data_IF_434551862003
#
_entry.id   IF_434551862003
#
_cell.length_a   1.000
_cell.length_b   1.000
_cell.length_c   1.000
_cell.angle_alpha   90.00
_cell.angle_beta   90.00
_cell.angle_gamma   90.00
#
_symmetry.space_group_name_H-M   'P 1'
#
loop_
_entity.id
_entity.type
_entity.pdbx_description
1 polymer ?
#
# COMPACT_ATOMS: atom_id res chain seq x y z
N UNK A 1 6.03 -52.33 41.43
CA UNK A 1 6.80 -51.54 40.64
C UNK A 1 6.05 -49.58 40.65
N UNK A 2 6.94 -48.87 40.73
CA UNK A 2 6.26 -47.96 40.66
C UNK A 2 6.93 -47.16 39.22
N UNK A 3 6.28 -46.66 38.13
CA UNK A 3 6.69 -45.82 37.07
C UNK A 3 6.62 -43.85 37.32
N UNK A 4 7.23 -43.20 37.95
CA UNK A 4 8.08 -42.20 37.31
C UNK A 4 7.26 -41.94 36.12
N UNK A 5 6.60 -40.89 35.73
CA UNK A 5 6.94 -39.51 35.93
C UNK A 5 7.55 -38.79 34.78
N UNK A 6 6.25 -37.82 34.06
CA UNK A 6 6.95 -37.00 33.24
C UNK A 6 5.64 -36.07 33.05
N UNK A 7 5.72 -34.94 33.90
CA UNK A 7 5.44 -33.59 33.66
C UNK A 7 5.40 -32.95 32.48
N UNK A 8 4.73 -32.92 31.51
CA UNK A 8 4.88 -32.38 29.88
C UNK A 8 4.29 -30.85 30.96
N UNK A 9 5.11 -29.62 31.14
CA UNK A 9 5.05 -28.56 31.14
C UNK A 9 4.53 -28.14 29.76
N UNK A 10 3.38 -27.74 29.68
CA UNK A 10 2.77 -27.09 28.28
C UNK A 10 3.30 -25.62 28.46
N UNK A 11 4.74 -24.70 28.25
CA UNK A 11 4.57 -23.90 27.83
C UNK A 11 3.68 -23.18 26.62
N UNK A 12 2.70 -22.80 26.89
CA UNK A 12 1.68 -21.54 26.34
C UNK A 12 2.51 -20.37 25.93
N UNK A 13 3.67 -20.54 25.05
CA UNK A 13 3.70 -19.31 24.52
C UNK A 13 2.66 -18.52 24.03
N UNK A 14 2.18 -17.33 24.78
CA UNK A 14 1.08 -16.73 24.24
C UNK A 14 1.77 -15.47 23.47
N UNK A 15 1.44 -16.29 21.92
CA UNK A 15 1.75 -15.40 20.56
C UNK A 15 0.95 -14.26 20.89
N UNK A 16 1.40 -12.98 21.64
CA UNK A 16 0.93 -11.47 21.56
C UNK A 16 1.12 -11.20 20.06
N UNK A 17 0.00 -11.78 19.67
CA UNK A 17 -0.43 -11.26 18.37
C UNK A 17 -0.94 -8.83 17.73
N UNK A 18 0.12 -9.14 17.83
CA UNK A 18 0.17 -7.51 17.53
C UNK A 18 -1.22 -7.19 16.72
N UNK A 19 -1.94 -6.70 17.64
CA UNK A 19 -3.07 -6.10 17.24
C UNK A 19 -3.19 -5.54 16.43
N UNK A 20 -3.32 -5.97 14.77
CA UNK A 20 -2.99 -5.15 13.24
C UNK A 20 -4.36 -3.50 13.33
N UNK A 21 -3.80 -2.41 13.37
CA UNK A 21 -4.75 -1.86 13.29
C UNK A 21 -5.53 -1.75 12.62
N UNK A 22 -6.56 -1.91 12.31
CA UNK A 22 -8.32 -2.22 12.15
C UNK A 22 -8.28 -0.95 10.75
N UNK A 23 -7.99 -1.65 9.39
CA UNK A 23 -8.47 -0.35 8.38
C UNK A 23 -6.92 -0.42 7.79
N UNK A 24 -5.87 -0.72 8.32
CA UNK A 24 -4.48 -0.42 7.66
C UNK A 24 -4.30 -1.70 6.54
N UNK A 25 -3.21 -1.24 5.39
CA UNK A 25 -2.40 -1.91 4.60
C UNK A 25 -2.19 -2.84 5.65
N UNK A 26 -2.17 -4.42 4.91
CA UNK A 26 -1.47 -5.55 5.78
C UNK A 26 -0.04 -5.02 5.03
N UNK A 27 1.18 -6.00 5.56
CA UNK A 27 2.52 -6.35 4.88
C UNK A 27 2.43 -6.82 3.53
N UNK A 28 1.37 -7.98 3.01
CA UNK A 28 1.59 -8.33 2.42
C UNK A 28 0.93 -7.63 0.89
N UNK A 29 -0.12 -6.69 1.53
CA UNK A 29 -0.71 -5.73 0.13
C UNK A 29 0.53 -5.13 0.21
N UNK A 30 1.33 -4.03 0.74
CA UNK A 30 2.26 -3.31 0.39
C UNK A 30 3.47 -3.89 0.24
N UNK A 31 3.58 -4.87 0.04
CA UNK A 31 4.72 -5.92 -0.44
C UNK A 31 4.26 -6.01 -2.36
N UNK A 32 2.68 -6.40 -2.43
CA UNK A 32 2.21 -6.81 -3.45
C UNK A 32 2.14 -5.36 -4.24
N UNK A 33 1.74 -4.12 -3.63
CA UNK A 33 1.84 -2.92 -4.55
C UNK A 33 3.75 -2.03 -4.81
N UNK A 34 4.31 -2.74 -4.31
CA UNK A 34 5.69 -2.36 -3.60
C UNK A 34 6.45 -3.03 -4.85
N UNK A 35 6.17 -4.89 -5.11
CA UNK A 35 6.49 -5.32 -6.51
C UNK A 35 5.99 -5.17 -8.16
N UNK A 36 4.33 -5.01 -8.09
CA UNK A 36 4.13 -4.05 -9.13
C UNK A 36 4.89 -2.65 -9.38
N UNK A 37 5.30 -2.01 -8.98
CA UNK A 37 5.99 -0.78 -9.26
C UNK A 37 7.29 -1.11 -9.83
N UNK A 38 7.57 -1.96 -8.82
CA UNK A 38 9.05 -2.85 -9.17
C UNK A 38 9.39 -3.07 -11.04
N UNK A 39 8.70 -3.84 -11.01
CA UNK A 39 7.92 -4.43 -12.45
C UNK A 39 8.24 -4.03 -13.66
N UNK A 40 7.69 -2.78 -13.01
CA UNK A 40 7.39 -1.40 -14.01
C UNK A 40 8.75 -0.06 -13.82
N UNK A 41 9.47 -0.71 -13.27
CA UNK A 41 10.71 0.35 -13.41
C UNK A 41 11.70 0.89 -14.26
N UNK A 42 11.47 2.08 -15.06
CA UNK A 42 12.01 1.81 -16.27
C UNK A 42 13.34 1.43 -16.47
N UNK A 43 13.62 0.90 -17.46
CA UNK A 43 14.68 -0.07 -17.80
C UNK A 43 16.03 0.92 -18.13
N UNK A 44 17.03 0.38 -17.78
CA UNK A 44 18.28 1.08 -18.49
C UNK A 44 18.04 2.08 -17.46
N UNK A 45 18.01 2.73 -16.19
CA UNK A 45 17.99 3.70 -15.77
C UNK A 45 18.68 2.89 -14.39
N UNK A 46 18.81 4.39 -13.21
CA UNK A 46 19.53 4.11 -11.73
C UNK A 46 18.13 4.24 -11.06
N UNK A 47 16.57 4.26 -11.23
CA UNK A 47 15.32 3.94 -10.62
C UNK A 47 15.70 2.47 -9.88
N UNK A 48 14.80 3.04 -8.50
CA UNK A 48 14.40 2.39 -8.15
C UNK A 48 12.58 2.58 -7.42
N UNK A 49 12.02 1.78 -7.35
CA UNK A 49 10.41 1.54 -6.97
C UNK A 49 10.63 2.11 -5.41
N UNK A 50 9.95 3.09 -4.36
CA UNK A 50 9.60 3.15 -3.46
C UNK A 50 7.62 3.26 -3.28
N UNK A 51 7.99 2.85 -1.91
CA UNK A 51 6.28 2.68 -1.65
C UNK A 51 6.14 3.25 -0.10
N UNK A 52 5.27 4.60 0.53
CA UNK A 52 5.23 4.04 1.66
C UNK A 52 3.50 4.08 2.19
N UNK A 53 3.03 4.31 3.55
CA UNK A 53 1.97 3.97 3.89
C UNK A 53 1.93 4.56 4.84
N UNK A 54 0.42 5.94 5.03
CA UNK A 54 -0.01 6.75 5.92
C UNK A 54 -1.56 6.83 6.55
N UNK A 55 -1.67 7.14 7.49
CA UNK A 55 -3.49 7.04 7.63
C UNK A 55 -3.18 8.48 7.65
N UNK A 56 -4.35 9.13 7.16
CA UNK A 56 -5.23 10.46 6.99
C UNK A 56 -6.29 10.89 7.34
N UNK A 57 -6.91 11.61 8.37
CA UNK A 57 -7.91 11.35 8.47
C UNK A 57 -8.01 10.16 8.71
N UNK A 58 -9.84 9.30 8.74
CA UNK A 58 -9.80 8.02 8.78
C UNK A 58 -9.68 7.69 7.72
N UNK A 59 -8.67 7.37 7.01
CA UNK A 59 -8.54 7.14 5.41
C UNK A 59 -7.10 6.54 5.38
N UNK A 60 -6.79 5.58 4.80
CA UNK A 60 -5.06 5.06 4.82
C UNK A 60 -5.01 5.05 3.33
N UNK A 61 -3.75 5.88 2.64
CA UNK A 61 -3.68 6.19 1.38
C UNK A 61 -1.95 5.54 0.92
N UNK A 62 -1.21 5.01 -0.20
CA UNK A 62 -0.39 4.53 -0.08
C UNK A 62 0.23 5.89 -1.32
N UNK A 63 1.45 6.23 -1.28
CA UNK A 63 2.23 7.23 -2.38
C UNK A 63 3.58 5.92 -2.90
N UNK A 64 3.62 5.73 -4.26
CA UNK A 64 4.70 5.30 -4.67
C UNK A 64 5.06 5.89 -5.60
N UNK A 65 6.45 6.06 -5.89
CA UNK A 65 7.27 7.01 -7.24
C UNK A 65 8.35 6.15 -7.52
N UNK A 66 9.55 6.32 -8.27
CA UNK A 66 10.66 6.11 -8.86
C UNK A 66 11.49 7.38 -8.48
N UNK A 67 12.97 6.46 -7.58
CA UNK A 67 13.97 7.22 -7.03
C UNK A 67 15.18 6.60 -7.48
N UNK A 68 16.10 7.85 -7.86
CA UNK A 68 17.35 7.57 -8.36
C UNK A 68 18.03 8.71 -8.25
N UNK A 69 19.85 8.58 -8.25
CA UNK A 69 20.79 9.73 -8.35
C UNK A 69 20.02 11.40 -8.59
N UNK A 70 19.68 12.12 -7.80
CA UNK A 70 19.35 13.29 -7.52
C UNK A 70 18.15 13.39 -8.59
N UNK A 71 17.34 12.16 -8.78
CA UNK A 71 15.88 12.31 -9.47
C UNK A 71 14.49 11.42 -8.70
N UNK A 72 13.57 12.40 -9.09
CA UNK A 72 12.39 11.54 -8.61
C UNK A 72 11.17 11.81 -9.31
N UNK A 73 9.92 11.10 -9.65
CA UNK A 73 9.11 10.66 -10.03
C UNK A 73 8.41 11.72 -9.19
N UNK A 74 6.90 12.02 -9.85
CA UNK A 74 5.82 12.72 -9.55
C UNK A 74 5.51 11.21 -8.79
N UNK A 75 4.54 12.04 -6.60
CA UNK A 75 4.27 10.76 -6.55
C UNK A 75 2.52 10.02 -7.15
N UNK A 76 2.59 8.50 -7.00
CA UNK A 76 1.45 8.12 -7.26
C UNK A 76 0.49 7.91 -6.31
N UNK A 77 -0.70 8.74 -6.26
CA UNK A 77 -0.74 8.34 -4.88
C UNK A 77 -2.17 7.14 -5.30
N UNK A 78 -2.27 6.67 -4.38
CA UNK A 78 -3.52 5.59 -4.16
C UNK A 78 -4.51 5.41 -2.50
N UNK A 79 -5.46 5.55 -3.11
CA UNK A 79 -6.98 5.13 -1.71
C UNK A 79 -6.34 3.44 -1.48
N UNK A 80 -6.31 3.50 -0.03
CA UNK A 80 -6.34 1.93 0.49
C UNK A 80 -7.96 1.70 0.58
N UNK A 81 -8.73 0.75 0.22
CA UNK A 81 -9.69 0.25 0.81
C UNK A 81 -10.10 -1.16 0.48
N UNK A 82 -10.60 -1.62 1.76
CA UNK A 82 -10.41 -3.27 1.81
C UNK A 82 -12.01 -3.94 1.52
N UNK A 83 -12.76 -2.86 1.57
CA UNK A 83 -14.21 -3.59 1.95
C UNK A 83 -14.82 -3.07 0.34
N UNK A 84 -14.77 -2.29 -0.62
CA UNK A 84 -15.08 -2.28 -2.03
C UNK A 84 -15.33 -3.54 -2.49
N UNK A 85 -14.19 -4.05 -2.44
CA UNK A 85 -14.03 -4.83 -3.96
C UNK A 85 -13.13 -6.17 -2.72
N UNK A 86 -13.21 -7.61 -3.40
CA UNK A 86 -12.84 -8.81 -2.30
C UNK A 86 -11.28 -8.72 -2.93
N UNK A 87 -10.96 -7.93 -3.85
CA UNK A 87 -9.40 -8.72 -4.69
C UNK A 87 -8.50 -7.35 -4.78
N UNK A 88 -9.42 -6.03 -4.78
CA UNK A 88 -8.47 -5.04 -5.02
C UNK A 88 -8.49 -4.13 -3.61
N UNK A 89 -7.35 -3.59 -3.26
CA UNK A 89 -6.69 -2.92 -2.02
C UNK A 89 -6.31 -1.37 -2.21
N UNK A 90 -5.91 -1.08 -3.08
CA UNK A 90 -5.10 0.19 -3.53
C UNK A 90 -5.93 0.79 -4.73
N UNK A 91 -6.51 1.97 -4.99
CA UNK A 91 -7.65 2.58 -6.02
C UNK A 91 -6.41 3.99 -6.27
N UNK A 92 -6.24 3.99 -7.64
CA UNK A 92 -5.27 5.09 -7.70
C UNK A 92 -5.90 6.54 -7.66
N UNK A 93 -5.49 7.53 -7.30
CA UNK A 93 -6.75 8.51 -6.63
C UNK A 93 -6.13 9.89 -7.14
N UNK A 94 -4.90 10.17 -7.94
CA UNK A 94 -4.57 11.22 -8.52
C UNK A 94 -4.16 11.07 -9.62
N UNK A 95 -3.94 12.29 -11.14
CA UNK A 95 -3.44 12.20 -12.30
C UNK A 95 -2.46 11.62 -12.67
N UNK A 96 -1.19 11.28 -11.58
CA UNK A 96 -0.25 10.14 -12.09
C UNK A 96 -0.70 8.95 -11.76
N UNK A 97 -1.38 8.69 -10.92
CA UNK A 97 -1.30 7.25 -10.51
C UNK A 97 -2.28 6.34 -11.40
N UNK A 98 -3.52 7.82 -11.89
CA UNK A 98 -4.56 7.09 -13.12
C UNK A 98 -3.89 6.64 -14.54
N UNK A 99 -2.69 7.51 -14.65
CA UNK A 99 -1.97 7.18 -15.89
C UNK A 99 -1.24 5.81 -15.63
N UNK A 100 -0.23 5.94 -15.01
CA UNK A 100 0.41 4.35 -14.07
C UNK A 100 -0.41 3.82 -14.10
N UNK A 101 -1.55 3.31 -13.65
CA UNK A 101 -2.62 2.56 -13.29
C UNK A 101 -3.09 2.12 -15.39
N UNK A 102 -3.31 3.24 -15.56
CA UNK A 102 -4.18 2.42 -17.02
C UNK A 102 -2.65 2.26 -18.07
N UNK A 103 -2.13 2.69 -18.10
CA UNK A 103 -0.86 1.86 -18.96
C UNK A 103 -0.24 0.98 -18.73
N UNK A 104 0.34 0.47 -17.54
CA UNK A 104 1.09 -0.38 -16.98
C UNK A 104 0.38 -1.59 -16.05
N UNK A 105 -0.55 -1.13 -14.64
CA UNK A 105 -0.79 -1.64 -13.53
C UNK A 105 -2.52 -2.51 -13.49
N UNK A 106 -3.24 -2.13 -14.39
CA UNK A 106 -4.20 -2.04 -14.90
C UNK A 106 -4.34 -3.78 -15.17
N UNK A 107 -3.88 -5.13 -15.06
CA UNK A 107 -3.69 -6.65 -14.77
C UNK A 107 -3.48 -6.80 -13.62
N UNK A 108 -2.81 -6.13 -12.54
CA UNK A 108 -2.66 -6.41 -11.00
C UNK A 108 -4.11 -6.05 -10.34
N UNK A 109 -4.18 -7.69 -9.99
CA UNK A 109 -5.44 -7.80 -9.27
C UNK A 109 -5.74 -6.65 -7.97
N UNK A 110 -4.25 -6.64 -7.01
CA UNK A 110 -4.73 -5.40 -6.06
C UNK A 110 -4.55 -4.29 -6.20
N UNK A 111 -4.67 -3.68 -7.15
CA UNK A 111 -5.02 -2.40 -7.76
C UNK A 111 -6.00 -2.06 -8.92
N UNK A 112 -7.16 -0.98 -8.58
CA UNK A 112 -7.82 -0.48 -9.48
C UNK A 112 -8.01 0.60 -9.52
N UNK A 113 -8.48 1.09 -10.10
CA UNK A 113 -9.30 2.46 -10.81
C UNK A 113 -10.01 3.04 -9.18
N UNK A 114 -9.75 4.57 -9.08
CA UNK A 114 -10.62 4.93 -7.63
C UNK A 114 -11.84 5.69 -8.94
N UNK A 115 -11.81 6.31 -10.47
CA UNK A 115 -12.91 6.67 -10.69
C UNK A 115 -13.83 5.45 -11.23
N UNK A 116 -13.59 4.59 -11.70
CA UNK A 116 -14.05 3.33 -11.79
C UNK A 116 -14.99 2.59 -10.56
N UNK A 117 -14.21 2.68 -9.64
CA UNK A 117 -14.78 1.68 -8.54
C UNK A 117 -15.60 2.99 -7.26
N UNK A 118 -15.27 4.32 -7.61
CA UNK A 118 -15.87 5.03 -6.87
C UNK A 118 -16.51 6.10 -7.49
N UNK A 119 -16.46 6.88 -8.17
CA UNK A 119 -16.67 7.68 -9.13
C UNK A 119 -16.37 9.02 -8.74
N UNK A 120 -17.03 9.57 -9.76
CA UNK A 120 -16.34 11.52 -9.89
C UNK A 120 -17.59 12.31 -9.41
N UNK A 121 -17.04 13.62 -8.59
CA UNK A 121 -16.25 14.10 -8.02
C UNK A 121 -15.41 13.18 -6.97
N UNK A 122 -14.22 13.15 -6.55
CA UNK A 122 -14.24 12.81 -5.00
C UNK A 122 -14.75 13.12 -4.08
N UNK A 123 -14.84 12.05 -3.01
CA UNK A 123 -15.43 12.32 -1.94
C UNK A 123 -14.96 13.69 -1.11
N UNK A 124 -15.87 14.32 -0.40
CA UNK A 124 -15.51 15.68 -0.01
C UNK A 124 -13.96 15.61 1.10
N UNK A 125 -14.29 14.45 1.79
CA UNK A 125 -13.18 14.50 2.78
C UNK A 125 -11.49 13.90 2.28
N UNK A 126 -11.85 13.79 0.86
CA UNK A 126 -10.62 13.56 -0.15
C UNK A 126 -9.83 15.10 0.03
N UNK A 127 -8.54 15.05 0.36
CA UNK A 127 -7.84 16.32 -0.08
C UNK A 127 -6.49 15.94 -0.25
N UNK A 128 -6.87 15.93 -1.72
CA UNK A 128 -5.32 15.62 -2.16
C UNK A 128 -4.31 16.38 -1.93
N UNK A 129 -3.94 17.70 -1.62
CA UNK A 129 -3.24 18.33 -1.62
C UNK A 129 -2.59 18.57 0.07
N UNK A 130 -2.90 18.02 0.85
CA UNK A 130 -3.25 17.71 2.20
C UNK A 130 -2.74 16.36 1.76
N UNK A 131 -2.77 15.18 1.35
CA UNK A 131 -2.57 13.60 1.26
C UNK A 131 -1.04 13.85 0.69
N UNK A 132 -0.93 14.95 -0.75
CA UNK A 132 0.23 14.77 -1.05
C UNK A 132 1.47 15.53 0.04
N UNK A 133 1.23 16.16 0.73
CA UNK A 133 2.11 17.27 1.56
C UNK A 133 2.79 15.82 2.90
N UNK A 134 1.80 14.82 3.19
CA UNK A 134 2.30 13.72 4.07
C UNK A 134 3.32 12.77 3.38
N UNK A 135 3.91 12.87 2.28
CA UNK A 135 4.42 11.96 1.48
C UNK A 135 5.79 12.94 0.72
N UNK A 136 5.84 13.80 1.55
CA UNK A 136 7.10 14.93 0.85
C UNK A 136 8.50 14.13 1.22
N UNK A 137 8.41 13.43 2.91
CA UNK A 137 9.96 12.61 2.58
C UNK A 137 10.07 11.81 1.48
N UNK A 138 9.15 11.28 0.98
CA UNK A 138 9.44 10.60 -0.58
C UNK A 138 10.55 10.82 -1.44
N UNK A 139 10.00 12.61 -1.65
CA UNK A 139 10.15 13.57 -2.49
C UNK A 139 11.61 13.93 -2.23
N UNK A 140 12.14 14.24 -1.16
CA UNK A 140 13.66 14.90 -0.44
C UNK A 140 14.47 13.85 -0.44
#
# INVERSE_FOLDING_TARGET
MKRLGLILLLCSVLITGCSEEKGKPTYKEMEAITLAFIKITPQNTDFAAQCDSKKIGERYYVACNFMGVGRRTKLNIFLYNNEKDSTKRFYALNGPAMTIYDNYLKNETVLGSYKDTFGLPLEQDINLSTVNKQFNHLME
#
